data_IF_941232958417
#
_entry.id   IF_941232958417
#
_cell.length_a   1.000
_cell.length_b   1.000
_cell.length_c   1.000
_cell.angle_alpha   90.00
_cell.angle_beta   90.00
_cell.angle_gamma   90.00
#
_symmetry.space_group_name_H-M   'P 1'
#
loop_
_entity.id
_entity.type
_entity.pdbx_description
1 polymer ?
#
# COMPACT_ATOMS: atom_id res chain seq x y z
N UNK A 1 -17.12 -4.83 -4.26
CA UNK A 1 -16.88 -3.72 -5.01
C UNK A 1 -15.69 -3.04 -3.80
N UNK A 2 -14.64 -2.82 -4.58
CA UNK A 2 -13.45 -2.34 -3.90
C UNK A 2 -13.12 -0.94 -3.52
N UNK A 3 -13.72 0.46 -4.97
CA UNK A 3 -13.65 1.44 -4.74
C UNK A 3 -15.03 1.91 -3.43
N UNK A 4 -14.59 2.24 -2.46
CA UNK A 4 -15.02 2.66 -1.55
C UNK A 4 -13.64 3.62 -0.99
N UNK A 5 -13.42 4.39 -1.95
CA UNK A 5 -12.27 5.29 -1.49
C UNK A 5 -10.64 4.88 -0.72
N UNK A 6 -10.60 5.43 0.23
CA UNK A 6 -9.10 5.16 0.98
C UNK A 6 -8.04 4.80 -0.22
N UNK A 7 -7.81 5.39 -0.64
CA UNK A 7 -6.61 5.69 -2.08
C UNK A 7 -5.37 5.11 -0.93
N UNK A 8 -4.44 4.36 -1.80
CA UNK A 8 -2.85 4.11 -0.96
C UNK A 8 -2.03 5.48 -1.60
N UNK A 9 -1.26 5.94 -0.51
CA UNK A 9 -0.58 7.44 -1.52
C UNK A 9 0.89 6.85 -0.55
N UNK A 10 1.40 7.61 -1.55
CA UNK A 10 3.09 7.10 -0.75
C UNK A 10 3.51 8.58 -0.12
N UNK A 11 4.07 8.29 1.18
CA UNK A 11 4.95 9.12 2.01
C UNK A 11 5.93 9.27 2.55
N UNK A 12 6.69 8.35 1.77
CA UNK A 12 8.29 8.21 1.88
C UNK A 12 8.93 9.58 1.61
N UNK A 13 8.78 10.50 1.05
CA UNK A 13 9.86 11.73 1.17
C UNK A 13 9.58 12.80 1.83
N UNK A 14 8.07 12.44 3.00
CA UNK A 14 7.94 13.22 4.32
C UNK A 14 8.23 12.88 5.14
N UNK A 15 8.37 11.18 5.30
CA UNK A 15 8.47 10.36 6.71
C UNK A 15 10.03 10.22 6.85
N UNK A 16 10.96 10.25 5.92
CA UNK A 16 12.25 9.95 6.03
C UNK A 16 12.92 11.16 6.46
N UNK A 17 14.18 10.72 7.15
CA UNK A 17 15.02 11.79 7.45
C UNK A 17 14.61 12.70 8.91
N UNK A 18 14.10 11.76 9.50
CA UNK A 18 13.75 12.64 10.99
C UNK A 18 13.87 11.97 12.42
N UNK A 19 15.21 10.92 11.75
CA UNK A 19 15.84 10.54 13.19
C UNK A 19 14.13 8.96 13.83
N UNK A 20 13.31 8.79 12.64
CA UNK A 20 13.08 7.60 12.93
C UNK A 20 13.08 6.64 12.75
N UNK A 21 13.48 5.74 12.75
CA UNK A 21 14.56 4.57 12.19
C UNK A 21 14.31 3.94 11.15
N UNK A 22 12.26 3.30 12.53
CA UNK A 22 11.48 2.34 11.32
C UNK A 22 11.25 2.85 10.00
N UNK A 23 11.08 4.01 9.74
CA UNK A 23 11.00 4.64 8.41
C UNK A 23 12.34 5.03 7.97
N UNK A 24 13.43 5.20 8.14
CA UNK A 24 14.91 5.77 7.44
C UNK A 24 15.36 4.57 7.12
N UNK A 25 14.88 3.31 7.58
CA UNK A 25 15.88 2.37 6.83
C UNK A 25 15.06 0.92 6.06
N UNK A 26 13.57 2.04 5.44
CA UNK A 26 12.76 1.17 4.89
C UNK A 26 13.13 2.17 3.29
N UNK A 27 12.70 1.14 2.37
CA UNK A 27 12.48 1.43 0.88
C UNK A 27 10.81 2.58 0.89
N UNK A 28 10.12 1.78 1.03
CA UNK A 28 8.50 2.45 1.19
C UNK A 28 7.83 2.88 2.45
N UNK A 29 7.40 4.13 2.63
CA UNK A 29 6.71 4.35 3.73
C UNK A 29 4.79 4.53 2.75
N UNK A 30 4.01 4.28 3.13
CA UNK A 30 2.50 4.73 2.73
C UNK A 30 1.31 4.06 3.41
N UNK A 31 0.43 4.97 3.26
CA UNK A 31 -0.47 5.67 4.45
C UNK A 31 -1.98 5.19 3.30
N UNK A 32 -3.03 5.23 4.20
CA UNK A 32 -4.33 5.21 4.19
C UNK A 32 -5.10 6.21 4.73
N UNK A 33 -5.94 7.21 4.23
CA UNK A 33 -6.92 7.90 5.25
C UNK A 33 -8.32 7.41 5.27
N UNK A 34 -8.57 7.18 6.30
CA UNK A 34 -10.03 6.65 7.29
C UNK A 34 -10.69 7.76 7.68
N UNK A 35 -11.83 7.76 6.76
CA UNK A 35 -12.68 8.84 6.99
C UNK A 35 -13.94 8.68 8.20
N UNK A 36 -13.47 9.75 8.85
CA UNK A 36 -14.32 9.78 10.55
C UNK A 36 -13.80 9.04 11.17
N UNK A 37 -12.68 8.36 11.17
CA UNK A 37 -12.30 7.69 11.94
C UNK A 37 -10.94 8.20 13.49
N UNK A 38 -11.29 9.71 13.28
CA UNK A 38 -10.05 10.40 14.35
C UNK A 38 -10.68 9.55 15.71
N UNK A 39 -12.17 9.32 15.97
CA UNK A 39 -12.57 8.99 17.27
C UNK A 39 -11.94 7.60 17.72
N UNK A 40 -11.12 7.46 16.73
CA UNK A 40 -10.91 5.66 17.70
C UNK A 40 -10.12 5.91 18.92
N UNK A 41 -10.17 4.99 19.66
CA UNK A 41 -10.18 4.42 21.39
C UNK A 41 -8.88 4.19 20.67
N UNK A 42 -8.01 4.24 22.16
CA UNK A 42 -6.58 3.83 21.99
C UNK A 42 -6.59 2.53 22.10
N UNK A 43 -7.48 1.69 22.21
CA UNK A 43 -7.75 0.17 22.96
C UNK A 43 -8.05 -0.45 21.24
N UNK A 44 -9.19 0.54 20.50
CA UNK A 44 -9.52 -0.35 18.77
C UNK A 44 -7.54 0.12 18.26
N UNK A 45 -7.10 1.19 18.16
CA UNK A 45 -5.71 1.12 17.65
C UNK A 45 -4.76 0.28 18.44
N UNK A 46 -4.54 0.08 18.98
CA UNK A 46 -3.91 -1.05 20.09
C UNK A 46 -4.28 -2.55 19.47
N UNK A 47 -5.50 -2.86 18.93
CA UNK A 47 -6.05 -4.30 18.77
C UNK A 47 -6.30 -3.76 16.80
N UNK A 48 -5.76 -3.08 16.54
CA UNK A 48 -5.44 -2.67 14.87
C UNK A 48 -3.72 -3.16 14.55
N UNK A 49 -3.24 -2.50 15.49
CA UNK A 49 -1.78 -2.70 15.63
C UNK A 49 -1.77 -4.66 16.02
N UNK A 50 -2.33 -5.36 16.78
CA UNK A 50 -1.97 -6.58 16.68
C UNK A 50 -2.45 -7.55 15.81
N UNK A 51 -3.59 -6.63 15.22
CA UNK A 51 -4.24 -7.03 13.68
C UNK A 51 -3.21 -6.80 12.77
N UNK A 52 -2.72 -6.25 12.24
CA UNK A 52 -1.79 -5.87 10.76
C UNK A 52 -0.50 -6.86 11.73
N UNK A 53 -0.23 -7.56 12.60
CA UNK A 53 1.01 -8.26 13.44
C UNK A 53 0.96 -9.81 12.83
N UNK A 54 -0.46 -9.88 12.61
CA UNK A 54 -0.91 -11.34 12.01
C UNK A 54 -0.20 -12.00 11.02
N UNK A 55 0.62 -13.17 10.79
CA UNK A 55 1.07 -13.70 9.62
C UNK A 55 0.69 -13.02 8.57
N UNK A 56 -1.08 -13.09 8.40
CA UNK A 56 -1.57 -13.11 6.94
C UNK A 56 -1.22 -11.99 6.32
N UNK A 57 -1.05 -10.59 7.36
CA UNK A 57 -1.03 -9.42 7.00
C UNK A 57 0.67 -9.29 7.19
N UNK A 58 1.40 -9.68 7.72
CA UNK A 58 2.57 -9.47 8.23
C UNK A 58 3.89 -8.59 8.05
N UNK A 59 2.80 -6.95 8.64
CA UNK A 59 3.43 -5.75 9.26
C UNK A 59 4.31 -6.00 10.57
N UNK A 60 5.21 -4.73 11.01
CA UNK A 60 5.78 -5.03 11.79
C UNK A 60 5.19 -4.14 12.64
N UNK A 61 4.13 -3.76 12.37
CA UNK A 61 4.08 -2.83 13.70
C UNK A 61 2.88 -1.63 12.37
N UNK A 62 2.02 -0.85 13.25
CA UNK A 62 0.99 0.56 12.71
C UNK A 62 1.89 1.65 13.55
N UNK A 63 1.94 2.69 12.25
CA UNK A 63 1.91 3.94 12.79
C UNK A 63 0.35 4.91 12.69
N UNK A 64 -0.07 5.43 13.50
CA UNK A 64 -1.44 6.18 13.09
C UNK A 64 -1.52 7.82 13.39
N UNK A 65 -1.64 8.42 12.84
CA UNK A 65 -2.16 10.21 12.56
C UNK A 65 -3.07 10.12 12.96
N UNK A 66 -4.15 10.83 14.42
CA UNK A 66 -5.90 11.33 14.45
C UNK A 66 -5.51 12.57 13.78
N UNK A 67 -6.32 13.39 12.75
CA UNK A 67 -6.71 14.27 12.78
C UNK A 67 -7.95 14.84 13.26
N UNK A 68 -8.24 15.56 14.28
CA UNK A 68 -8.74 15.93 15.00
C UNK A 68 -9.55 16.84 14.28
N UNK A 69 -10.80 17.02 14.65
CA UNK A 69 -12.14 17.74 14.09
C UNK A 69 -11.73 19.20 13.97
N UNK A 70 -10.88 19.65 15.32
CA UNK A 70 -10.61 20.98 16.02
C UNK A 70 -9.24 21.34 14.77
N UNK A 71 -8.62 20.38 13.37
CA UNK A 71 -8.03 20.69 12.73
C UNK A 71 -6.35 20.65 13.33
N UNK A 72 -6.28 19.87 14.83
CA UNK A 72 -5.01 19.65 15.62
C UNK A 72 -4.72 17.70 15.24
N UNK A 73 -3.29 17.38 15.00
CA UNK A 73 -2.80 16.57 14.98
C UNK A 73 -2.61 15.63 16.00
N UNK A 74 -2.45 14.10 15.96
CA UNK A 74 -2.14 13.42 17.16
C UNK A 74 -1.25 12.15 16.28
N UNK A 75 -0.38 12.00 16.83
CA UNK A 75 0.52 10.56 16.13
C UNK A 75 0.82 9.79 17.61
N UNK A 76 1.24 8.46 16.94
CA UNK A 76 1.97 7.56 17.72
C UNK A 76 3.10 7.84 17.47
N UNK A 77 3.94 8.48 16.53
CA UNK A 77 4.93 8.96 16.33
C UNK A 77 5.28 10.32 16.72
N UNK A 78 5.17 11.39 17.53
CA UNK A 78 4.77 13.05 18.09
C UNK A 78 6.01 13.46 18.45
N UNK A 79 6.88 11.69 18.92
CA UNK A 79 8.67 12.29 19.35
C UNK A 79 9.44 12.47 18.71
N UNK A 80 9.27 12.44 17.03
CA UNK A 80 10.06 12.42 15.82
C UNK A 80 9.47 13.55 14.91
N UNK A 81 8.45 13.76 15.27
CA UNK A 81 8.33 14.97 14.27
C UNK A 81 7.40 15.78 14.68
N UNK A 82 7.39 17.28 14.22
CA UNK A 82 6.85 18.33 14.82
C UNK A 82 5.25 18.10 14.54
N UNK A 83 4.07 19.08 15.00
CA UNK A 83 3.37 18.69 14.15
C UNK A 83 2.15 19.23 13.28
N UNK A 84 3.01 19.92 12.50
CA UNK A 84 3.02 21.11 10.96
C UNK A 84 3.45 19.42 10.18
N UNK A 85 4.73 18.83 10.50
CA UNK A 85 5.02 17.64 9.51
C UNK A 85 3.86 16.58 9.68
N UNK A 86 3.57 16.30 10.38
CA UNK A 86 2.56 15.11 10.98
C UNK A 86 1.32 15.46 10.38
N UNK A 87 0.96 16.59 10.05
CA UNK A 87 -0.05 17.04 9.62
C UNK A 87 0.15 17.24 8.16
N UNK A 88 1.22 17.82 7.47
CA UNK A 88 1.24 17.54 6.02
C UNK A 88 1.55 15.74 6.03
N UNK A 89 2.14 15.66 6.38
CA UNK A 89 1.79 13.15 5.99
C UNK A 89 0.40 12.89 6.09
N UNK A 90 -0.58 13.72 6.90
CA UNK A 90 -2.15 13.52 7.39
C UNK A 90 -2.52 13.91 6.15
N UNK A 91 -1.84 15.08 5.11
CA UNK A 91 -2.78 16.00 4.01
C UNK A 91 -2.14 15.05 3.12
N UNK A 92 -1.12 14.31 2.77
CA UNK A 92 -0.66 13.97 1.78
C UNK A 92 -1.06 12.45 1.46
N UNK A 93 -1.74 11.89 2.39
CA UNK A 93 -2.45 11.26 2.60
C UNK A 93 -3.97 11.01 2.31
N UNK A 94 -4.36 12.44 2.06
CA UNK A 94 -5.44 12.40 1.41
C UNK A 94 -6.46 12.66 2.78
N UNK A 95 -6.06 12.91 3.73
CA UNK A 95 -6.86 13.17 5.18
C UNK A 95 -7.07 14.37 5.38
N UNK A 96 -8.18 14.60 6.26
CA UNK A 96 -9.04 15.80 6.45
C UNK A 96 -9.60 15.63 7.85
N UNK A 97 -9.59 16.95 8.64
CA UNK A 97 -10.20 17.16 9.90
C UNK A 97 -11.10 15.76 10.14
N UNK A 98 -11.29 14.90 10.99
CA UNK A 98 -11.82 13.99 11.43
C UNK A 98 -11.38 12.60 10.91
N UNK A 99 -10.26 12.70 10.57
CA UNK A 99 -9.93 11.38 9.85
C UNK A 99 -8.96 10.62 10.53
N UNK A 100 -8.75 9.55 10.41
CA UNK A 100 -7.58 8.47 10.97
C UNK A 100 -6.77 8.61 9.58
N UNK A 101 -5.36 8.61 10.02
CA UNK A 101 -4.46 7.95 9.00
C UNK A 101 -3.57 6.83 9.64
N UNK A 102 -3.66 5.47 8.53
CA UNK A 102 -2.87 4.64 8.85
C UNK A 102 -1.65 4.38 8.00
N UNK A 103 -0.46 3.58 8.62
CA UNK A 103 0.60 4.38 7.83
C UNK A 103 1.32 2.61 8.23
N UNK A 104 1.70 2.00 7.02
CA UNK A 104 2.67 0.89 7.13
C UNK A 104 4.06 1.63 5.95
N UNK A 105 4.78 0.50 6.21
CA UNK A 105 6.31 0.68 5.71
C UNK A 105 7.00 -0.78 5.84
N UNK A 106 8.06 -0.70 4.53
CA UNK A 106 8.38 -2.01 4.12
C UNK A 106 9.78 -1.80 2.63
N UNK A 107 9.75 -3.26 1.89
CA UNK A 107 9.79 -2.75 0.80
C UNK A 107 8.89 -2.60 0.36
N UNK A 108 8.61 -1.66 -0.50
CA UNK A 108 7.74 -1.39 -1.58
C UNK A 108 6.21 -2.17 -1.72
N UNK A 109 6.95 -3.26 -2.56
CA UNK A 109 5.93 -3.99 -2.59
C UNK A 109 4.71 -4.44 -1.73
N UNK A 110 5.78 -4.78 -1.22
CA UNK A 110 5.14 -5.43 0.44
C UNK A 110 4.68 -4.82 1.47
N UNK A 111 4.96 -3.60 1.64
CA UNK A 111 3.90 -2.80 1.76
C UNK A 111 2.60 -2.16 1.48
N UNK A 112 2.79 -1.98 0.47
CA UNK A 112 1.48 -1.65 -0.89
C UNK A 112 0.50 -3.03 -0.48
N UNK A 113 0.80 -4.14 -0.83
CA UNK A 113 0.32 -5.44 -0.27
C UNK A 113 -0.60 -5.28 0.99
N UNK A 114 0.20 -5.07 2.13
CA UNK A 114 -0.52 -5.12 3.64
C UNK A 114 -1.18 -4.07 3.96
N UNK A 115 -1.14 -2.97 2.89
CA UNK A 115 -1.68 -1.74 3.05
C UNK A 115 -3.49 -1.91 2.32
N UNK A 116 -3.34 -2.32 1.31
CA UNK A 116 -4.16 -2.97 0.48
C UNK A 116 -5.43 -4.19 1.41
N UNK A 117 -4.34 -4.88 2.28
CA UNK A 117 -5.18 -6.00 3.24
C UNK A 117 -5.82 -4.90 4.85
N UNK A 118 -5.00 -3.89 5.22
CA UNK A 118 -5.28 -3.13 6.03
C UNK A 118 -6.74 -2.16 5.10
N UNK A 119 -6.71 -1.70 4.44
CA UNK A 119 -7.76 -0.76 3.27
C UNK A 119 -9.10 -1.72 3.32
N UNK A 120 -8.92 -2.99 3.20
CA UNK A 120 -10.06 -3.79 2.96
C UNK A 120 -10.45 -3.95 4.43
N UNK A 121 -9.67 -4.54 5.57
CA UNK A 121 -10.08 -4.65 7.37
C UNK A 121 -10.83 -3.23 7.21
N UNK A 122 -10.51 -2.36 7.24
CA UNK A 122 -10.86 -0.61 7.65
C UNK A 122 -12.46 -0.77 6.79
N UNK A 123 -12.47 -1.29 5.62
CA UNK A 123 -13.70 -0.82 4.78
C UNK A 123 -14.85 -1.69 5.24
N UNK A 124 -14.59 -3.34 6.27
CA UNK A 124 -15.37 -3.80 6.57
C UNK A 124 -16.03 -3.55 7.63
N UNK A 125 -14.89 -3.07 8.56
CA UNK A 125 -15.00 -2.27 10.21
C UNK A 125 -16.30 -1.31 9.94
N UNK A 126 -15.92 0.00 8.78
CA UNK A 126 -17.29 0.58 8.42
C UNK A 126 -18.16 0.56 7.64
N UNK A 127 -18.38 -0.77 7.20
CA UNK A 127 -19.44 -1.19 6.33
C UNK A 127 -19.33 -0.41 5.40
N UNK A 128 -18.35 0.06 4.46
CA UNK A 128 -18.24 0.50 3.48
C UNK A 128 -18.44 -0.23 1.99
N UNK A 129 -18.57 -1.94 1.92
CA UNK A 129 -18.85 -3.07 1.28
C UNK A 129 -20.03 -3.13 1.15
N UNK A 130 -21.07 -3.06 0.58
CA UNK A 130 -22.57 -3.77 0.20
C UNK A 130 -21.97 -5.18 -0.75
N UNK A 131 -22.33 -6.03 -0.23
CA UNK A 131 -22.62 -7.57 -1.32
C UNK A 131 -23.81 -7.25 -2.54
N UNK A 132 -24.42 -6.86 -2.43
CA UNK A 132 -25.39 -6.10 -2.84
C UNK A 132 -24.88 -5.46 -4.64
N UNK A 133 -24.09 -4.66 -3.88
CA UNK A 133 -23.62 -3.70 -5.21
C UNK A 133 -22.56 -4.39 -6.24
N UNK A 134 -22.95 -4.12 -7.43
CA UNK A 134 -22.48 -4.59 -8.13
C UNK A 134 -21.76 -3.21 -9.00
N UNK A 135 -20.05 -3.35 -9.37
CA UNK A 135 -19.40 -2.45 -9.92
C UNK A 135 -18.36 -3.11 -10.72
N UNK A 136 -18.80 -3.12 -11.83
CA UNK A 136 -18.27 -4.16 -12.92
C UNK A 136 -16.61 -3.13 -13.36
N UNK A 137 -15.60 -3.08 -13.29
CA UNK A 137 -14.26 -2.56 -14.10
C UNK A 137 -13.32 -3.70 -14.35
N UNK A 138 -12.70 -2.98 -15.66
CA UNK A 138 -11.42 -3.35 -16.53
C UNK A 138 -10.34 -3.82 -15.47
N UNK A 139 -9.55 -4.63 -15.18
CA UNK A 139 -8.19 -4.13 -14.74
C UNK A 139 -7.10 -4.10 -16.22
N UNK A 140 -6.62 -3.22 -15.99
CA UNK A 140 -5.53 -3.38 -17.36
C UNK A 140 -4.13 -3.31 -16.92
N UNK A 141 -2.92 -3.65 -17.61
CA UNK A 141 -1.69 -3.53 -17.42
C UNK A 141 -1.30 -4.58 -16.13
N UNK A 142 -1.71 -5.73 -16.23
CA UNK A 142 -1.73 -6.60 -15.59
C UNK A 142 -0.04 -7.28 -15.63
N UNK A 143 0.58 -7.33 -14.84
CA UNK A 143 2.32 -8.53 -14.86
C UNK A 143 1.83 -9.77 -15.12
N UNK A 144 2.65 -10.25 -15.84
CA UNK A 144 2.59 -11.02 -16.74
C UNK A 144 3.53 -11.88 -16.02
N UNK A 145 4.38 -11.50 -15.31
CA UNK A 145 5.64 -12.71 -14.20
C UNK A 145 5.57 -12.36 -12.96
N UNK A 146 6.04 -13.17 -12.22
CA UNK A 146 6.51 -12.63 -10.98
C UNK A 146 7.33 -13.70 -10.43
N UNK A 147 8.60 -12.71 -9.93
CA UNK A 147 9.80 -12.93 -9.17
C UNK A 147 9.57 -13.74 -8.06
N UNK A 148 10.10 -14.84 -7.75
CA UNK A 148 9.96 -15.58 -6.15
C UNK A 148 11.40 -15.79 -5.93
N UNK A 149 11.57 -15.52 -4.48
CA UNK A 149 13.07 -14.88 -4.21
C UNK A 149 13.46 -16.43 -3.65
N UNK A 150 12.59 -17.16 -3.10
CA UNK A 150 12.91 -18.47 -2.40
C UNK A 150 13.13 -19.63 -3.33
N UNK A 151 12.67 -19.68 -4.53
CA UNK A 151 12.61 -20.69 -5.69
C UNK A 151 14.15 -19.87 -6.69
N UNK A 152 14.00 -18.69 -6.52
CA UNK A 152 14.97 -18.04 -7.74
C UNK A 152 14.55 -18.32 -9.49
N UNK A 153 13.26 -17.80 -9.10
CA UNK A 153 12.41 -18.39 -10.92
C UNK A 153 11.29 -17.26 -10.85
N UNK A 154 10.97 -17.08 -12.22
CA UNK A 154 10.04 -16.38 -12.75
C UNK A 154 8.45 -17.63 -12.55
N UNK A 155 7.58 -16.91 -12.21
CA UNK A 155 6.08 -17.44 -12.26
C UNK A 155 5.37 -16.50 -13.37
N UNK A 156 4.29 -17.14 -14.19
CA UNK A 156 3.47 -16.51 -14.69
C UNK A 156 2.42 -15.98 -13.59
N UNK A 157 1.98 -14.85 -13.25
CA UNK A 157 0.94 -14.41 -12.25
C UNK A 157 -0.17 -14.62 -12.92
N UNK A 158 -1.26 -14.89 -14.15
CA UNK A 158 -2.10 -15.41 -14.33
C UNK A 158 -1.92 -16.72 -15.01
N UNK A 159 -2.64 -16.60 -16.42
CA UNK A 159 -2.54 -17.68 -17.16
C UNK A 159 -1.51 -18.16 -18.06
N UNK A 160 -0.72 -19.44 -18.21
CA UNK A 160 -0.06 -19.92 -19.42
C UNK A 160 -0.01 -19.37 -21.10
N UNK A 161 -1.35 -19.68 -21.32
CA UNK A 161 -1.96 -18.64 -22.15
C UNK A 161 -1.82 -17.20 -22.83
N UNK A 162 -2.00 -16.77 -21.67
CA UNK A 162 -1.28 -14.98 -22.07
C UNK A 162 -0.21 -14.57 -22.47
N UNK A 163 -0.60 -13.81 -23.60
CA UNK A 163 0.73 -13.07 -24.22
C UNK A 163 1.36 -12.03 -23.54
N UNK A 164 2.43 -11.28 -23.54
CA UNK A 164 3.06 -10.23 -23.43
C UNK A 164 2.33 -9.13 -24.29
N UNK A 165 2.05 -7.66 -24.26
CA UNK A 165 2.04 -6.90 -24.64
C UNK A 165 3.06 -6.46 -25.72
N UNK A 166 3.02 -6.26 -26.89
CA UNK A 166 3.15 -6.08 -28.17
C UNK A 166 4.58 -5.30 -28.10
N UNK A 167 4.36 -3.81 -27.54
CA UNK A 167 5.59 -2.95 -26.64
C UNK A 167 6.34 -3.74 -25.83
N UNK A 168 5.76 -4.83 -25.36
CA UNK A 168 7.20 -5.47 -24.45
C UNK A 168 7.54 -6.52 -25.24
N UNK A 169 7.63 -7.01 -26.45
CA UNK A 169 7.86 -8.33 -26.86
C UNK A 169 9.74 -8.28 -26.73
N UNK A 170 10.83 -6.79 -27.30
CA UNK A 170 11.49 -6.86 -27.01
C UNK A 170 11.96 -7.22 -25.89
N UNK A 171 11.34 -6.68 -25.14
CA UNK A 171 12.00 -7.13 -23.55
C UNK A 171 11.55 -8.58 -23.07
N UNK A 172 10.90 -9.02 -23.61
CA UNK A 172 10.15 -10.65 -23.22
C UNK A 172 11.48 -11.60 -23.80
N UNK A 173 11.58 -11.30 -25.01
CA UNK A 173 12.25 -12.20 -25.35
C UNK A 173 13.87 -12.16 -25.74
N UNK A 174 14.47 -11.08 -24.86
CA UNK A 174 15.75 -10.53 -24.44
C UNK A 174 16.02 -11.93 -23.61
N UNK A 175 17.09 -11.86 -24.23
CA UNK A 175 18.61 -12.70 -23.25
C UNK A 175 19.71 -12.02 -22.73
N UNK A 176 19.24 -10.71 -22.65
CA UNK A 176 20.65 -9.52 -21.73
C UNK A 176 20.04 -9.87 -19.89
N UNK A 177 21.41 -9.75 -19.21
CA UNK A 177 21.44 -10.14 -18.28
C UNK A 177 20.29 -8.80 -17.65
N UNK A 178 20.75 -7.71 -18.04
CA UNK A 178 20.54 -6.12 -17.61
C UNK A 178 18.46 -6.58 -17.81
N UNK A 179 17.77 -6.72 -18.86
CA UNK A 179 16.64 -6.99 -18.90
C UNK A 179 15.87 -8.04 -18.25
N UNK A 180 16.91 -8.78 -17.61
CA UNK A 180 16.27 -9.98 -16.73
C UNK A 180 16.42 -9.46 -15.26
N UNK A 181 16.80 -8.75 -14.85
CA UNK A 181 16.86 -8.28 -13.83
C UNK A 181 15.88 -6.72 -13.57
N UNK A 182 16.12 -6.35 -14.82
CA UNK A 182 14.67 -5.06 -14.56
C UNK A 182 13.87 -6.05 -14.41
N UNK A 183 13.13 -6.96 -14.99
CA UNK A 183 11.57 -7.08 -14.78
C UNK A 183 11.68 -7.82 -13.73
N UNK A 184 12.66 -8.48 -12.44
CA UNK A 184 13.02 -8.87 -11.69
C UNK A 184 12.40 -8.12 -10.96
N UNK A 185 13.33 -7.17 -11.14
CA UNK A 185 12.72 -5.77 -9.95
C UNK A 185 11.56 -5.15 -9.74
N UNK A 186 11.32 -4.90 -11.44
CA UNK A 186 9.78 -3.99 -11.43
C UNK A 186 9.07 -4.99 -12.44
N UNK A 187 8.03 -5.47 -11.87
CA UNK A 187 7.08 -6.36 -12.54
C UNK A 187 5.87 -5.67 -13.07
N UNK A 188 6.02 -4.36 -13.14
CA UNK A 188 5.43 -3.52 -13.89
C UNK A 188 6.16 -3.00 -15.04
N UNK A 189 7.46 -4.08 -15.43
CA UNK A 189 7.77 -3.46 -16.68
C UNK A 189 7.69 -4.45 -17.98
N UNK A 190 6.29 -5.29 -17.65
CA UNK A 190 6.22 -6.55 -18.20
C UNK A 190 4.51 -7.10 -18.12
N UNK A 191 3.76 -6.55 -18.87
CA UNK A 191 2.64 -6.53 -19.06
C UNK A 191 1.43 -7.67 -19.70
N UNK A 192 0.46 -7.68 -19.27
CA UNK A 192 -0.38 -8.93 -20.23
C UNK A 192 -0.70 -8.01 -21.57
N UNK A 193 -0.62 -8.62 -22.62
CA UNK A 193 -2.03 -8.25 -23.63
C UNK A 193 -3.26 -8.33 -23.20
N UNK A 194 -4.16 -6.90 -23.20
CA UNK A 194 -5.68 -6.93 -23.28
C UNK A 194 -6.51 -7.32 -24.42
N UNK A 195 -5.63 -7.59 -25.48
CA UNK A 195 -5.72 -8.02 -26.68
C UNK A 195 -6.35 -9.40 -26.50
N UNK A 196 -7.12 -10.22 -26.34
CA UNK A 196 -7.11 -11.81 -27.25
C UNK A 196 -7.85 -11.75 -28.27
#
# INVERSE_FOLDING_TARGET
DVRFGMTIHELTSLAQGHGFSVFDSVEYVGGIAVEGAADYTRKQLDELTEWVKRPQVGAKGLVYIKFNADGTVKSSIDKFYTPEQVKEMAEAAGAKAGDLVLILCGPKRKAQTMLGVLRMEMANRLGLRDPKVFAPLWIVDFPLLEWDDETQRFYAMHHPFTAPKPEHLDLFYSDKKEDLEKVKDDMESLFISSKV
#
